data_IF_872771902130
#
_entry.id   IF_872771902130
#
_cell.length_a   1.000
_cell.length_b   1.000
_cell.length_c   1.000
_cell.angle_alpha   90.00
_cell.angle_beta   90.00
_cell.angle_gamma   90.00
#
_symmetry.space_group_name_H-M   'P 1'
#
loop_
_entity.id
_entity.type
_entity.pdbx_description
1 polymer ?
#
# COMPACT_ATOMS: atom_id res chain seq x y z
N UNK A 1 23.87 35.33 -5.55
CA UNK A 1 23.58 33.40 -5.62
C UNK A 1 22.07 33.22 -4.86
N UNK A 2 21.31 32.92 -4.90
CA UNK A 2 20.18 32.56 -3.82
C UNK A 2 20.70 31.34 -3.38
N UNK A 3 20.32 31.68 -1.71
CA UNK A 3 20.79 30.51 -1.53
C UNK A 3 19.53 29.64 -1.39
N UNK A 4 19.93 28.15 -1.46
CA UNK A 4 18.98 27.17 -2.15
C UNK A 4 17.99 26.85 -0.78
N UNK A 5 16.69 26.47 -0.52
CA UNK A 5 15.87 26.58 0.69
C UNK A 5 16.06 25.04 1.00
N UNK A 6 16.71 24.84 2.84
CA UNK A 6 16.82 23.78 3.21
C UNK A 6 15.24 22.89 3.58
N UNK A 7 15.90 21.38 3.15
CA UNK A 7 14.64 20.25 3.19
C UNK A 7 15.35 18.94 3.79
N UNK A 8 14.46 18.50 4.82
CA UNK A 8 15.00 17.53 5.39
C UNK A 8 14.52 16.35 4.27
N UNK A 9 15.34 15.54 4.46
CA UNK A 9 15.26 14.16 3.83
C UNK A 9 15.04 13.04 4.68
N UNK A 10 13.99 12.29 5.06
CA UNK A 10 13.81 11.55 6.16
C UNK A 10 14.65 9.86 5.72
N UNK A 11 14.55 9.30 4.66
CA UNK A 11 15.23 8.79 4.29
C UNK A 11 15.00 8.81 2.61
N UNK A 12 16.28 7.69 1.83
CA UNK A 12 16.58 7.75 0.72
C UNK A 12 15.50 7.22 -0.43
N UNK A 13 14.92 7.73 -1.36
CA UNK A 13 13.85 6.95 -2.16
C UNK A 13 14.45 6.54 -3.29
N UNK A 14 14.92 4.82 -2.64
CA UNK A 14 15.71 4.51 -3.95
C UNK A 14 14.62 3.55 -4.77
N UNK A 15 13.32 3.62 -4.53
CA UNK A 15 12.73 2.76 -5.20
C UNK A 15 11.92 3.99 -6.84
N UNK A 16 12.47 5.49 -6.45
CA UNK A 16 12.19 6.89 -7.25
C UNK A 16 13.19 6.64 -8.08
N UNK A 17 12.89 7.11 -9.85
CA UNK A 17 13.40 7.10 -10.85
C UNK A 17 14.94 8.40 -10.79
N UNK A 18 14.22 9.49 -10.16
CA UNK A 18 15.26 10.45 -9.90
C UNK A 18 15.39 11.56 -8.76
N UNK A 19 14.29 11.39 -7.80
CA UNK A 19 13.47 11.90 -6.69
C UNK A 19 14.90 12.26 -5.87
N UNK A 20 16.18 11.94 -5.79
CA UNK A 20 17.11 12.09 -4.95
C UNK A 20 18.14 12.87 -5.50
N UNK A 21 18.41 13.03 -6.84
CA UNK A 21 19.02 13.50 -7.65
C UNK A 21 18.05 14.92 -8.16
N UNK A 22 16.88 15.35 -8.58
CA UNK A 22 16.13 16.38 -8.33
C UNK A 22 16.32 17.45 -7.13
N UNK A 23 15.94 16.54 -5.70
CA UNK A 23 16.20 17.04 -4.92
C UNK A 23 17.62 17.73 -4.51
N UNK A 24 18.55 16.94 -4.69
CA UNK A 24 19.32 17.93 -4.77
C UNK A 24 20.17 18.79 -5.70
N UNK A 25 19.33 19.11 -6.70
CA UNK A 25 19.66 19.59 -7.70
C UNK A 25 19.11 21.31 -7.22
N UNK A 26 17.95 21.01 -7.01
CA UNK A 26 17.17 21.95 -6.53
C UNK A 26 17.00 23.22 -4.42
N UNK A 27 17.49 21.95 -4.10
CA UNK A 27 17.79 22.59 -1.96
C UNK A 27 18.68 21.66 -1.51
N UNK A 28 19.38 22.68 -0.83
CA UNK A 28 19.95 22.21 0.26
C UNK A 28 19.22 20.99 1.35
N UNK A 29 19.58 19.92 1.12
CA UNK A 29 19.54 19.00 1.41
C UNK A 29 20.00 18.00 2.70
N UNK A 30 19.44 18.09 4.02
CA UNK A 30 19.65 17.34 4.78
C UNK A 30 19.50 15.81 4.90
N UNK A 31 20.06 15.33 4.25
CA UNK A 31 19.95 13.49 4.29
C UNK A 31 19.86 12.72 5.86
N UNK A 32 19.03 12.78 6.55
CA UNK A 32 18.69 12.45 7.63
C UNK A 32 19.47 10.49 8.09
N UNK A 33 19.19 9.65 7.31
CA UNK A 33 19.44 8.79 7.32
C UNK A 33 21.01 7.80 6.96
N UNK A 34 21.77 9.23 6.59
CA UNK A 34 23.10 8.94 6.23
C UNK A 34 23.46 9.34 8.00
N UNK A 35 23.24 9.82 9.22
CA UNK A 35 23.58 9.86 10.07
C UNK A 35 23.23 8.92 11.29
N UNK A 36 24.28 7.99 12.02
CA UNK A 36 24.36 7.07 13.52
C UNK A 36 23.25 7.71 14.20
N UNK A 37 23.17 9.00 14.49
CA UNK A 37 22.57 9.37 15.49
C UNK A 37 21.53 10.68 14.78
N UNK A 38 20.28 9.99 14.45
CA UNK A 38 19.43 10.98 14.51
C UNK A 38 19.17 12.17 15.24
N UNK A 39 19.42 12.34 16.52
CA UNK A 39 18.75 13.20 17.58
C UNK A 39 20.12 14.46 17.81
N UNK A 40 20.95 13.93 17.79
CA UNK A 40 22.24 14.63 18.05
C UNK A 40 22.49 15.48 16.46
N UNK A 41 22.31 14.71 15.00
CA UNK A 41 22.12 15.57 13.74
C UNK A 41 20.61 16.32 13.52
N UNK A 42 19.50 16.05 13.81
CA UNK A 42 18.72 17.46 14.24
C UNK A 42 18.85 18.58 15.09
N UNK A 43 19.44 18.49 16.18
CA UNK A 43 19.40 19.25 17.30
C UNK A 43 21.32 19.99 16.63
N UNK A 44 21.79 19.52 15.48
CA UNK A 44 23.09 20.24 15.26
C UNK A 44 22.38 21.08 13.77
N UNK A 45 21.80 20.29 12.76
CA UNK A 45 21.50 20.70 12.22
C UNK A 45 20.26 20.60 11.46
N UNK A 46 18.84 20.91 12.10
CA UNK A 46 18.00 20.90 12.28
C UNK A 46 17.31 22.68 11.99
N UNK A 47 17.93 23.21 12.39
CA UNK A 47 17.54 24.84 12.38
C UNK A 47 17.43 25.25 10.85
N UNK A 48 16.87 26.16 10.61
CA UNK A 48 15.96 26.67 9.31
C UNK A 48 15.46 25.70 8.37
N UNK A 49 15.37 24.56 8.71
CA UNK A 49 14.43 23.63 7.56
C UNK A 49 13.34 23.93 7.93
N UNK A 50 12.84 24.19 7.05
CA UNK A 50 11.17 24.38 6.72
C UNK A 50 10.16 23.61 6.28
N UNK A 51 10.81 22.57 5.26
CA UNK A 51 10.09 21.56 4.77
C UNK A 51 10.96 20.63 4.99
N UNK A 52 10.12 18.86 4.88
CA UNK A 52 10.84 18.13 5.11
C UNK A 52 9.61 16.61 3.54
N UNK A 53 10.52 15.70 3.13
CA UNK A 53 10.16 14.90 2.77
C UNK A 53 10.65 13.69 3.19
N UNK A 54 9.28 12.62 2.88
CA UNK A 54 9.33 11.42 3.58
C UNK A 54 8.66 10.39 2.55
N UNK A 55 8.22 9.37 3.31
CA UNK A 55 6.96 8.20 2.51
C UNK A 55 6.56 7.60 4.13
N UNK A 56 5.27 6.68 3.32
CA UNK A 56 4.80 5.63 4.37
C UNK A 56 5.93 4.98 4.96
N UNK A 57 6.66 4.79 4.36
CA UNK A 57 7.36 3.45 5.08
C UNK A 57 8.63 3.83 5.93
N UNK A 58 8.98 5.59 5.54
CA UNK A 58 10.03 6.22 6.66
C UNK A 58 8.61 6.99 7.69
N UNK A 59 8.02 7.37 7.35
CA UNK A 59 7.06 8.34 8.55
C UNK A 59 7.77 9.69 8.90
N UNK A 60 6.81 10.31 9.33
CA UNK A 60 7.01 11.33 10.68
C UNK A 60 6.51 11.45 12.01
N UNK A 61 7.00 10.57 12.58
CA UNK A 61 6.41 10.90 14.03
C UNK A 61 6.47 12.42 14.75
N UNK A 62 5.65 12.42 16.05
CA UNK A 62 5.64 13.91 16.66
C UNK A 62 7.28 13.86 17.41
N UNK A 63 7.91 13.15 17.50
CA UNK A 63 8.92 13.62 18.12
C UNK A 63 10.27 13.86 16.95
N UNK A 64 10.38 13.15 15.47
CA UNK A 64 10.59 13.94 14.62
C UNK A 64 10.58 15.14 14.15
N UNK A 65 8.98 15.39 14.08
CA UNK A 65 8.21 16.66 13.83
C UNK A 65 8.52 17.81 15.05
N UNK A 66 8.72 17.25 16.32
CA UNK A 66 9.03 18.67 17.47
C UNK A 66 10.89 18.63 17.33
N UNK A 67 11.43 18.07 17.03
CA UNK A 67 13.17 18.54 16.85
C UNK A 67 13.34 19.31 15.35
N UNK A 68 12.21 20.08 14.93
CA UNK A 68 12.40 20.43 13.93
C UNK A 68 12.03 22.03 14.07
N UNK A 69 12.22 23.29 14.40
CA UNK A 69 11.70 24.15 15.13
C UNK A 69 10.62 24.99 14.07
N UNK A 70 11.61 25.21 13.06
CA UNK A 70 10.81 26.18 11.68
C UNK A 70 10.30 25.06 10.72
N UNK A 71 10.06 23.42 11.34
CA UNK A 71 9.29 22.95 10.39
C UNK A 71 7.99 23.11 9.94
N UNK A 72 7.35 23.89 8.83
CA UNK A 72 6.01 23.89 8.01
C UNK A 72 5.55 23.28 7.17
N UNK A 73 5.91 22.22 6.27
CA UNK A 73 5.65 21.34 5.58
C UNK A 73 6.12 20.13 5.46
N UNK A 74 5.57 19.20 5.43
CA UNK A 74 5.79 17.70 5.22
C UNK A 74 4.86 17.33 3.83
N UNK A 75 6.21 16.87 2.84
CA UNK A 75 5.93 16.32 1.47
C UNK A 75 5.90 14.79 1.58
N UNK A 76 4.88 13.94 1.79
CA UNK A 76 5.14 12.64 1.31
C UNK A 76 5.04 11.78 -0.18
N UNK A 77 5.79 10.94 -0.06
CA UNK A 77 5.97 10.14 -1.23
C UNK A 77 5.07 8.67 -1.23
N UNK A 78 3.83 9.24 -1.85
CA UNK A 78 3.04 7.62 -1.72
C UNK A 78 1.82 8.35 -1.20
N UNK A 79 0.50 7.37 -1.13
CA UNK A 79 -0.88 7.45 -0.85
C UNK A 79 -0.84 7.89 0.49
N UNK A 80 -0.57 6.80 1.18
CA UNK A 80 -0.22 6.31 3.19
C UNK A 80 0.19 7.44 3.23
N UNK A 81 -0.22 7.49 4.34
CA UNK A 81 0.24 8.86 5.85
C UNK A 81 0.44 8.16 6.78
N UNK A 82 -0.32 6.88 7.11
CA UNK A 82 -0.49 6.33 8.69
C UNK A 82 0.47 6.58 9.47
N UNK A 83 1.87 6.46 9.43
CA UNK A 83 3.28 6.47 9.78
C UNK A 83 3.40 8.13 10.23
N UNK A 84 2.85 9.26 9.66
CA UNK A 84 2.81 10.57 9.62
C UNK A 84 1.81 11.17 10.93
N UNK A 85 2.28 11.54 12.31
CA UNK A 85 1.59 11.99 12.91
C UNK A 85 0.78 13.57 12.43
N UNK A 86 -0.01 13.53 11.45
CA UNK A 86 -0.57 14.22 11.15
C UNK A 86 -1.64 15.16 12.33
N UNK A 87 -1.89 14.74 13.63
CA UNK A 87 -1.93 15.24 14.55
C UNK A 87 -1.07 16.41 15.01
N UNK A 88 0.63 15.54 15.03
CA UNK A 88 1.17 16.47 15.91
C UNK A 88 1.49 17.63 14.64
N UNK A 89 1.41 17.49 13.46
CA UNK A 89 1.73 18.39 12.59
C UNK A 89 0.82 19.19 12.22
N UNK A 90 -0.43 19.24 12.82
CA UNK A 90 -1.26 20.13 12.54
C UNK A 90 -1.68 20.75 13.79
N UNK A 91 -0.80 20.90 15.13
CA UNK A 91 -1.30 21.64 16.29
C UNK A 91 0.10 22.11 16.12
N UNK A 92 1.10 22.25 15.22
CA UNK A 92 2.30 23.11 15.22
C UNK A 92 2.11 24.29 13.62
N UNK A 93 0.88 24.02 13.06
CA UNK A 93 0.51 24.53 11.81
C UNK A 93 1.44 24.20 10.95
N UNK A 94 1.76 22.90 10.78
CA UNK A 94 2.50 22.09 9.92
C UNK A 94 1.94 21.18 8.24
N UNK A 95 1.68 21.80 7.64
CA UNK A 95 1.57 20.98 6.08
C UNK A 95 1.32 19.78 6.02
N UNK A 96 0.27 19.01 5.74
CA UNK A 96 0.95 17.47 4.95
C UNK A 96 0.25 17.50 4.08
N UNK A 97 1.26 16.92 3.05
CA UNK A 97 1.13 16.40 1.25
C UNK A 97 1.34 15.19 1.67
N UNK A 98 0.19 14.39 0.13
CA UNK A 98 0.57 12.99 -0.06
C UNK A 98 0.62 12.87 -1.66
N UNK A 99 1.07 11.73 -2.35
CA UNK A 99 0.60 11.80 -3.93
C UNK A 99 -0.65 11.05 -3.92
N UNK A 100 -2.00 11.66 -4.28
CA UNK A 100 -2.97 10.63 -4.54
C UNK A 100 -2.89 10.91 -6.08
N UNK A 101 -3.85 9.61 -6.34
CA UNK A 101 -4.63 9.56 -7.94
C UNK A 101 -3.53 8.56 -8.87
N UNK A 102 -1.96 9.44 -8.81
CA UNK A 102 -0.95 9.39 -9.71
C UNK A 102 -1.00 7.81 -9.58
N UNK A 103 -1.23 6.72 -8.35
CA UNK A 103 -1.12 5.76 -8.49
C UNK A 103 -1.84 4.73 -8.84
N UNK A 104 -3.05 5.07 -8.89
CA UNK A 104 -4.61 4.29 -8.56
C UNK A 104 -4.88 2.96 -9.38
N UNK A 105 -4.35 3.89 -10.78
CA UNK A 105 -4.48 2.17 -11.90
C UNK A 105 -3.43 1.34 -11.97
N UNK A 106 -1.81 1.74 -11.71
CA UNK A 106 -1.14 0.77 -11.03
C UNK A 106 -1.24 0.02 -10.00
N UNK A 107 -1.65 0.26 -8.82
CA UNK A 107 -2.12 -0.81 -7.73
C UNK A 107 -3.44 -1.35 -8.26
N UNK A 108 -4.05 -1.19 -9.04
CA UNK A 108 -5.12 -1.69 -8.96
C UNK A 108 -4.95 -2.92 -10.15
N UNK A 109 -4.13 -2.51 -10.92
CA UNK A 109 -3.72 -3.55 -12.23
C UNK A 109 -2.85 -4.51 -11.43
N UNK A 110 -2.27 -4.05 -10.93
CA UNK A 110 -1.30 -5.14 -9.37
C UNK A 110 -2.43 -6.02 -8.68
N UNK A 111 -3.43 -5.60 -8.26
CA UNK A 111 -4.47 -6.60 -7.74
C UNK A 111 -5.06 -7.24 -8.85
N UNK A 112 -5.43 -7.09 -9.59
CA UNK A 112 -5.71 -7.97 -10.23
C UNK A 112 -4.89 -9.11 -10.67
N UNK A 113 -3.29 -8.64 -10.92
CA UNK A 113 -2.10 -9.63 -11.20
C UNK A 113 -2.27 -10.52 -10.40
N UNK A 114 -2.55 -9.77 -8.74
CA UNK A 114 -2.59 -11.52 -7.98
C UNK A 114 -3.63 -11.74 -7.29
N UNK A 115 -4.99 -11.20 -7.83
CA UNK A 115 -5.89 -12.39 -8.28
C UNK A 115 -6.13 -13.16 -8.99
N UNK A 116 -5.70 -12.79 -10.34
CA UNK A 116 -5.31 -13.88 -11.31
C UNK A 116 -4.47 -14.79 -10.88
N UNK A 117 -3.43 -14.49 -10.85
CA UNK A 117 -2.26 -15.13 -10.54
C UNK A 117 -2.36 -16.34 -9.10
N UNK A 118 -3.42 -16.08 -7.50
CA UNK A 118 -3.55 -16.69 -7.05
C UNK A 118 -4.86 -17.13 -7.80
N UNK A 119 -5.95 -17.36 -7.95
CA UNK A 119 -6.58 -17.79 -9.15
C UNK A 119 -6.33 -19.04 -9.45
N UNK A 120 -5.35 -18.79 -10.15
CA UNK A 120 -4.73 -19.30 -11.79
C UNK A 120 -3.87 -20.15 -11.35
N UNK A 121 -3.58 -20.13 -10.02
CA UNK A 121 -2.04 -21.03 -9.67
C UNK A 121 -0.67 -20.62 -10.32
N UNK A 122 -0.49 -19.10 -10.91
CA UNK A 122 1.01 -18.76 -11.64
C UNK A 122 2.09 -18.92 -11.42
N UNK A 123 1.95 -18.54 -9.61
CA UNK A 123 3.41 -18.52 -9.11
C UNK A 123 3.73 -19.95 -8.92
N UNK A 124 2.90 -20.51 -8.41
CA UNK A 124 3.15 -22.10 -8.23
C UNK A 124 3.54 -22.38 -9.68
N UNK A 125 2.49 -22.50 -10.76
CA UNK A 125 3.21 -23.00 -12.39
C UNK A 125 4.27 -22.47 -12.67
N UNK A 126 5.01 -21.37 -12.56
CA UNK A 126 6.22 -21.02 -12.96
C UNK A 126 7.45 -21.41 -11.70
N UNK A 127 6.77 -21.60 -10.36
CA UNK A 127 8.18 -22.43 -9.90
C UNK A 127 8.39 -23.83 -10.29
N UNK A 128 7.60 -24.38 -10.42
CA UNK A 128 7.16 -25.83 -11.05
C UNK A 128 8.03 -25.94 -12.22
N UNK A 129 7.95 -25.24 -13.39
CA UNK A 129 8.53 -24.84 -14.48
C UNK A 129 9.88 -25.05 -13.88
N UNK A 130 10.39 -23.97 -13.25
CA UNK A 130 11.45 -23.47 -13.33
C UNK A 130 12.59 -24.78 -12.17
N UNK A 131 11.50 -25.36 -11.41
CA UNK A 131 12.39 -25.94 -10.82
C UNK A 131 12.40 -27.85 -11.61
N UNK A 132 11.96 -27.57 -13.51
CA UNK A 132 12.23 -28.71 -13.72
C UNK A 132 11.39 -29.89 -14.02
N UNK A 133 10.15 -29.41 -13.10
CA UNK A 133 9.04 -30.52 -12.63
C UNK A 133 8.27 -30.69 -13.18
N UNK A 134 7.93 -30.37 -14.55
CA UNK A 134 7.10 -30.58 -15.51
C UNK A 134 7.66 -32.24 -16.73
N UNK A 135 6.28 -32.41 -16.44
CA UNK A 135 6.67 -33.91 -17.25
C UNK A 135 7.39 -35.12 -16.34
N UNK A 136 8.00 -34.38 -14.98
CA UNK A 136 8.66 -35.33 -14.37
C UNK A 136 7.82 -35.92 -13.28
N UNK A 137 6.52 -35.40 -12.61
CA UNK A 137 5.84 -35.45 -11.70
C UNK A 137 4.62 -35.96 -12.43
N UNK A 138 3.54 -36.88 -12.10
CA UNK A 138 2.60 -37.56 -12.33
C UNK A 138 1.22 -36.54 -11.72
N UNK A 139 0.56 -36.00 -12.13
CA UNK A 139 -0.36 -34.64 -12.31
C UNK A 139 -0.22 -33.18 -12.03
N UNK A 140 0.95 -32.92 -12.74
CA UNK A 140 0.98 -31.80 -12.39
C UNK A 140 1.01 -31.00 -11.00
N UNK A 141 0.60 -30.06 -11.36
CA UNK A 141 0.09 -28.78 -10.18
C UNK A 141 -1.86 -29.04 -10.14
N UNK A 142 -2.33 -28.42 -8.71
CA UNK A 142 -3.82 -28.91 -9.08
C UNK A 142 -4.68 -27.55 -10.03
N UNK A 143 -5.87 -28.19 -10.02
CA UNK A 143 -6.19 -27.11 -10.57
C UNK A 143 -6.64 -25.68 -10.20
N UNK A 144 -6.99 -24.62 -10.65
CA UNK A 144 -7.00 -23.30 -10.26
C UNK A 144 -8.53 -23.11 -10.78
N UNK A 145 -8.86 -21.82 -10.07
CA UNK A 145 -10.37 -21.33 -10.19
C UNK A 145 -10.29 -20.50 -11.53
N UNK A 146 -11.45 -20.30 -12.34
CA UNK A 146 -11.99 -19.79 -13.27
C UNK A 146 -12.64 -17.90 -12.55
N UNK A 147 -11.97 -16.83 -13.01
CA UNK A 147 -12.40 -15.82 -12.76
C UNK A 147 -13.78 -15.18 -12.98
N UNK A 148 -13.45 -15.46 -14.02
CA UNK A 148 -14.57 -14.53 -15.31
C UNK A 148 -16.10 -15.44 -14.71
N UNK A 149 -17.35 -14.18 -14.51
CA UNK A 149 -18.67 -15.10 -13.78
C UNK A 149 -18.74 -14.81 -12.29
N UNK A 150 -17.67 -14.87 -11.54
CA UNK A 150 -17.71 -15.52 -10.09
C UNK A 150 -17.70 -13.64 -9.43
N UNK A 151 -17.55 -13.67 -7.97
CA UNK A 151 -18.16 -12.68 -7.07
C UNK A 151 -16.70 -11.87 -6.87
N UNK A 152 -17.11 -11.26 -6.90
CA UNK A 152 -15.40 -9.89 -6.34
C UNK A 152 -16.14 -8.77 -4.61
N UNK A 153 -15.63 -9.70 -4.21
CA UNK A 153 -15.73 -8.48 -2.56
C UNK A 153 -14.72 -7.71 -2.61
N UNK A 154 -14.97 -6.50 -2.56
CA UNK A 154 -13.88 -5.43 -2.06
C UNK A 154 -14.37 -4.80 -1.02
N UNK A 155 -13.13 -4.87 0.29
CA UNK A 155 -13.24 -3.83 1.55
C UNK A 155 -12.39 -2.66 1.11
N UNK A 156 -13.43 -1.34 1.14
CA UNK A 156 -12.61 -0.07 0.74
C UNK A 156 -12.76 -0.05 -0.62
N UNK A 157 -14.08 1.01 -0.71
CA UNK A 157 -14.53 1.05 -2.05
C UNK A 157 -14.11 2.89 -2.63
N UNK A 158 -12.95 3.01 -2.09
CA UNK A 158 -11.98 4.04 -2.39
C UNK A 158 -11.88 4.60 -3.66
N UNK A 159 -10.61 5.40 -4.25
CA UNK A 159 -10.02 5.74 -5.28
C UNK A 159 -9.42 4.29 -6.07
N UNK A 160 -8.49 3.68 -5.47
CA UNK A 160 -8.00 2.19 -5.89
C UNK A 160 -9.46 1.29 -5.86
N UNK A 161 -10.28 1.18 -4.87
CA UNK A 161 -11.15 -0.21 -4.72
C UNK A 161 -11.94 -0.23 -6.10
N UNK A 162 -12.74 1.35 -6.48
CA UNK A 162 -13.57 1.42 -7.87
C UNK A 162 -12.49 1.21 -8.83
N UNK A 163 -11.53 1.45 -9.06
CA UNK A 163 -10.24 1.17 -10.20
C UNK A 163 -10.45 -0.51 -10.11
N UNK A 164 -10.29 -1.10 -9.23
CA UNK A 164 -11.05 -2.38 -9.19
C UNK A 164 -11.85 -3.02 -9.60
N UNK A 165 -13.05 -2.28 -8.83
CA UNK A 165 -14.40 -2.29 -9.65
C UNK A 165 -14.73 -2.79 -10.91
N UNK A 166 -14.18 -1.40 -11.49
CA UNK A 166 -14.88 -1.76 -12.74
C UNK A 166 -13.89 -2.23 -13.88
N UNK A 167 -12.51 -2.79 -13.05
CA UNK A 167 -12.04 -4.17 -14.28
C UNK A 167 -13.08 -5.43 -13.95
N UNK A 168 -13.42 -5.44 -12.39
CA UNK A 168 -14.50 -6.68 -12.80
C UNK A 168 -15.24 -6.84 -13.50
N UNK A 169 -16.47 -5.89 -13.88
CA UNK A 169 -16.85 -5.58 -15.43
C UNK A 169 -16.25 -6.36 -16.28
N UNK A 170 -15.18 -5.75 -17.00
CA UNK A 170 -14.44 -6.96 -17.92
C UNK A 170 -14.15 -8.37 -18.11
N UNK A 171 -14.63 -8.82 -16.44
CA UNK A 171 -14.63 -10.37 -16.48
C UNK A 171 -15.90 -10.78 -16.21
N UNK A 172 -17.06 -9.73 -16.39
CA UNK A 172 -18.70 -10.49 -15.77
C UNK A 172 -18.77 -10.46 -14.36
N UNK A 173 -17.86 -10.01 -13.45
CA UNK A 173 -18.05 -10.61 -11.97
C UNK A 173 -19.17 -9.73 -11.94
N UNK A 174 -19.94 -10.20 -10.78
CA UNK A 174 -21.05 -9.42 -9.27
C UNK A 174 -20.18 -8.89 -8.55
N UNK A 175 -19.87 -7.47 -8.08
CA UNK A 175 -19.23 -6.47 -7.55
C UNK A 175 -19.73 -6.42 -6.36
N UNK A 176 -19.55 -6.81 -5.13
CA UNK A 176 -20.02 -5.57 -3.91
C UNK A 176 -18.68 -5.46 -2.57
N UNK A 177 -19.07 -4.06 -1.95
CA UNK A 177 -18.35 -4.03 -1.39
C UNK A 177 -18.82 -3.92 -0.12
N UNK A 178 -17.62 -3.77 0.85
CA UNK A 178 -17.90 -2.85 2.42
C UNK A 178 -16.50 -1.78 2.23
N UNK A 179 -17.55 -0.37 2.85
CA UNK A 179 -17.28 0.72 3.80
C UNK A 179 -17.99 0.87 5.46
N UNK A 180 -17.25 1.85 6.04
CA UNK A 180 -17.95 2.23 7.04
C UNK A 180 -19.41 3.30 6.73
N UNK A 181 -19.32 3.00 5.76
CA UNK A 181 -21.03 3.98 5.06
C UNK A 181 -21.12 4.01 3.74
N UNK A 182 -22.21 3.58 3.26
CA UNK A 182 -22.66 2.95 2.00
C UNK A 182 -21.97 4.33 0.96
N UNK A 183 -22.24 3.92 -0.54
CA UNK A 183 -21.90 4.78 -1.23
C UNK A 183 -23.05 4.76 -2.35
N UNK A 184 -23.73 6.28 -2.62
CA UNK A 184 -24.88 6.55 -3.56
C UNK A 184 -24.37 6.53 -4.83
N UNK A 185 -23.27 6.82 -5.02
CA UNK A 185 -22.54 7.59 -6.54
C UNK A 185 -21.42 6.02 -7.15
N UNK A 186 -21.98 5.00 -7.07
CA UNK A 186 -21.49 3.67 -7.36
C UNK A 186 -22.52 2.57 -7.67
N UNK A 187 -21.97 1.73 -9.10
CA UNK A 187 -23.20 1.22 -9.22
C UNK A 187 -23.46 -0.52 -8.25
N UNK A 188 -22.36 -0.70 -7.49
CA UNK A 188 -21.70 -1.56 -6.56
C UNK A 188 -22.60 -1.88 -5.62
N UNK A 189 -23.32 -3.44 -5.55
CA UNK A 189 -23.92 -3.75 -3.86
C UNK A 189 -22.75 -3.16 -2.95
N UNK A 190 -24.04 -2.61 -1.94
CA UNK A 190 -22.72 -2.24 -0.50
C UNK A 190 -23.26 -3.69 0.00
N UNK A 191 -22.52 -3.86 1.15
CA UNK A 191 -22.45 -4.69 2.33
C UNK A 191 -22.40 -4.58 3.54
N UNK A 192 -23.22 -4.47 4.31
CA UNK A 192 -22.76 -3.78 5.66
C UNK A 192 -21.58 -4.84 6.92
N UNK A 193 -22.04 -5.80 6.33
CA UNK A 193 -21.75 -7.18 7.42
C UNK A 193 -19.79 -7.65 6.48
N UNK A 194 -19.06 -7.26 7.26
CA UNK A 194 -17.40 -7.80 6.70
C UNK A 194 -17.34 -9.35 6.39
N UNK A 195 -18.33 -10.58 7.50
CA UNK A 195 -18.63 -11.37 7.35
C UNK A 195 -19.36 -11.70 6.46
N UNK A 196 -20.87 -11.09 5.96
CA UNK A 196 -21.62 -11.38 4.89
C UNK A 196 -20.72 -11.46 3.28
N UNK A 197 -19.77 -10.27 3.59
CA UNK A 197 -19.29 -9.92 2.27
C UNK A 197 -18.18 -11.22 1.94
N UNK A 198 -17.21 -11.43 2.99
CA UNK A 198 -16.40 -12.70 3.03
C UNK A 198 -17.29 -13.56 2.34
N UNK A 199 -18.35 -14.51 3.14
CA UNK A 199 -18.99 -15.22 3.21
C UNK A 199 -19.79 -15.57 1.56
N UNK A 200 -20.28 -14.16 0.80
CA UNK A 200 -20.51 -14.19 -0.34
C UNK A 200 -19.58 -14.11 -1.62
N UNK A 201 -18.13 -13.91 -1.40
CA UNK A 201 -17.32 -13.60 -1.95
C UNK A 201 -16.81 -14.50 -2.40
N UNK A 202 -16.16 -14.88 -4.00
CA UNK A 202 -15.39 -15.87 -4.14
C UNK A 202 -13.52 -15.52 -3.87
N UNK A 203 -13.83 -13.71 -4.49
CA UNK A 203 -12.30 -13.15 -4.50
C UNK A 203 -12.79 -11.62 -3.32
N UNK A 204 -11.65 -11.53 -2.23
CA UNK A 204 -11.84 -10.80 -1.12
C UNK A 204 -10.95 -9.89 -1.15
N UNK A 205 -10.95 -8.75 -1.85
CA UNK A 205 -9.76 -7.46 -1.98
C UNK A 205 -9.85 -6.48 -0.87
N UNK A 206 -8.42 -6.34 -0.34
CA UNK A 206 -8.73 -5.55 0.85
C UNK A 206 -7.87 -4.56 0.15
N UNK A 207 -8.31 -3.24 0.31
CA UNK A 207 -8.22 -2.03 -0.64
C UNK A 207 -8.81 -0.72 0.17
N UNK A 208 -8.52 -0.95 1.58
CA UNK A 208 -8.91 0.00 2.45
C UNK A 208 -7.52 1.13 3.44
N UNK A 209 -7.62 2.23 3.66
CA UNK A 209 -6.44 2.58 4.35
C UNK A 209 -6.20 1.59 5.45
N UNK A 210 -4.75 2.02 5.79
CA UNK A 210 -4.45 1.26 7.40
C UNK A 210 -4.48 2.57 7.99
N UNK A 211 -3.97 2.17 9.48
CA UNK A 211 -4.07 3.03 10.78
C UNK A 211 -5.39 1.95 11.93
N UNK A 212 -4.61 2.24 13.19
CA UNK A 212 -5.55 1.73 14.55
C UNK A 212 -6.78 1.51 13.90
N UNK A 213 -7.77 2.75 13.14
CA UNK A 213 -9.40 1.53 13.10
C UNK A 213 -9.48 0.57 11.76
N UNK A 214 -8.60 0.28 11.44
CA UNK A 214 -8.64 -1.30 10.33
C UNK A 214 -7.53 -1.97 10.89
N UNK A 215 -7.02 -1.80 11.83
CA UNK A 215 -6.27 -3.00 12.65
C UNK A 215 -7.06 -3.98 12.21
N UNK A 216 -6.40 -5.09 11.66
CA UNK A 216 -7.44 -6.69 12.11
C UNK A 216 -8.45 -6.92 11.85
N UNK A 217 -8.96 -5.53 10.69
CA UNK A 217 -10.20 -5.78 10.14
C UNK A 217 -10.71 -7.14 9.68
N UNK A 218 -9.88 -7.53 8.45
CA UNK A 218 -10.28 -8.94 8.04
C UNK A 218 -9.36 -9.47 9.50
N UNK A 219 -10.86 -10.16 10.05
CA UNK A 219 -9.84 -11.15 11.81
C UNK A 219 -10.33 -12.88 11.01
N UNK A 220 -10.16 -13.42 12.11
CA UNK A 220 -10.28 -14.93 11.95
C UNK A 220 -11.48 -15.31 11.09
N UNK A 221 -12.86 -14.27 11.74
CA UNK A 221 -14.08 -14.44 11.45
C UNK A 221 -14.33 -14.49 10.16
N UNK A 222 -13.49 -13.44 9.64
CA UNK A 222 -13.95 -12.95 8.52
C UNK A 222 -13.36 -13.93 7.02
N UNK A 223 -11.85 -14.69 7.49
CA UNK A 223 -10.81 -15.30 6.79
C UNK A 223 -11.64 -17.06 6.72
N UNK A 224 -12.50 -17.10 7.93
CA UNK A 224 -13.12 -18.38 7.92
C UNK A 224 -14.41 -18.29 7.19
N UNK A 225 -15.37 -17.30 7.12
CA UNK A 225 -16.87 -16.67 6.18
C UNK A 225 -16.00 -17.05 4.79
N UNK A 226 -15.10 -16.50 4.36
CA UNK A 226 -14.64 -16.48 2.70
C UNK A 226 -14.18 -18.20 2.23
N UNK A 227 -13.51 -19.09 3.26
CA UNK A 227 -13.44 -20.34 3.43
C UNK A 227 -12.75 -20.91 2.39
N UNK A 228 -12.60 -22.22 2.23
CA UNK A 228 -11.48 -22.88 1.19
C UNK A 228 -11.51 -22.91 -0.33
N UNK A 229 -12.23 -22.05 -0.50
CA UNK A 229 -11.99 -21.75 -1.96
C UNK A 229 -11.98 -20.17 -2.15
N UNK A 230 -11.91 -19.58 -0.73
CA UNK A 230 -11.78 -18.36 -1.35
C UNK A 230 -10.44 -17.85 -1.73
N UNK A 231 -10.13 -16.58 -2.40
CA UNK A 231 -8.83 -15.91 -2.46
C UNK A 231 -8.84 -14.70 -1.96
N UNK A 232 -8.14 -14.59 -1.22
CA UNK A 232 -7.93 -13.18 -0.50
C UNK A 232 -6.75 -12.31 -0.76
N UNK A 233 -6.85 -10.95 -1.40
CA UNK A 233 -5.75 -10.34 -1.93
C UNK A 233 -5.31 -9.09 -0.92
N UNK A 234 -4.34 -8.38 -0.87
CA UNK A 234 -4.00 -7.81 -0.20
C UNK A 234 -3.20 -6.50 -0.79
N UNK A 235 -3.95 -5.25 -1.00
CA UNK A 235 -2.83 -4.20 -1.37
C UNK A 235 -2.74 -3.47 -0.90
N UNK A 236 -3.81 -3.32 0.49
CA UNK A 236 -3.78 -1.89 1.60
C UNK A 236 -2.39 -1.84 2.21
N UNK A 237 -2.93 -2.19 3.55
CA UNK A 237 -1.67 -2.45 4.68
C UNK A 237 -1.73 -3.75 4.95
N UNK A 238 -0.53 -4.78 5.57
CA UNK A 238 -0.23 -5.90 6.08
C UNK A 238 -1.00 -5.94 7.54
N UNK A 239 -1.26 -5.08 8.50
CA UNK A 239 -1.93 -4.96 9.79
C UNK A 239 -3.58 -4.86 9.38
N UNK A 240 -4.01 -4.98 8.31
CA UNK A 240 -5.53 -4.70 8.04
C UNK A 240 -5.62 -6.41 7.90
N UNK A 241 -5.45 -7.09 8.08
CA UNK A 241 -5.03 -8.92 8.28
C UNK A 241 -4.72 -8.98 9.00
N UNK A 242 -5.26 -9.87 10.15
CA UNK A 242 -4.73 -10.77 11.15
C UNK A 242 -4.00 -11.82 10.49
N UNK A 243 -2.80 -11.43 9.93
CA UNK A 243 -1.24 -11.97 9.30
C UNK A 243 -1.87 -13.62 9.92
N UNK A 244 -1.57 -13.84 11.28
CA UNK A 244 -1.29 -15.02 12.29
C UNK A 244 -2.67 -15.79 11.60
N UNK A 245 -3.67 -15.20 11.48
CA UNK A 245 -5.09 -16.01 11.35
C UNK A 245 -5.06 -16.39 10.47
N UNK A 246 -4.45 -15.69 9.05
CA UNK A 246 -4.59 -16.22 7.84
C UNK A 246 -3.21 -16.80 7.82
N UNK A 247 -2.37 -16.95 7.97
CA UNK A 247 -1.57 -18.19 8.17
C UNK A 247 -1.58 -19.31 8.29
N UNK A 248 -2.59 -19.46 9.62
CA UNK A 248 -3.43 -20.59 10.11
C UNK A 248 -4.29 -21.21 9.15
N UNK A 249 -5.10 -20.45 8.61
CA UNK A 249 -6.14 -20.58 7.77
C UNK A 249 -5.45 -21.34 6.72
N UNK A 250 -4.79 -20.49 5.72
CA UNK A 250 -3.81 -21.36 5.20
C UNK A 250 -3.16 -23.21 4.93
N UNK A 251 -2.34 -22.81 6.41
CA UNK A 251 -1.64 -24.07 7.02
C UNK A 251 -3.15 -24.99 6.33
N UNK A 252 -3.94 -25.36 7.06
CA UNK A 252 -5.09 -26.29 7.61
C UNK A 252 -6.25 -25.75 6.91
N UNK A 253 -5.92 -25.47 5.58
CA UNK A 253 -6.61 -25.73 4.08
C UNK A 253 -8.10 -24.59 4.67
N UNK A 254 -8.25 -24.17 5.97
CA UNK A 254 -9.48 -22.82 5.71
C UNK A 254 -9.94 -21.85 4.73
N UNK A 255 -8.34 -21.55 4.12
CA UNK A 255 -8.69 -20.22 3.05
C UNK A 255 -8.00 -21.03 1.79
N UNK A 256 -7.96 -20.85 0.80
CA UNK A 256 -8.09 -21.35 -0.11
C UNK A 256 -6.60 -20.71 -1.58
N UNK A 257 -7.11 -19.70 -0.87
CA UNK A 257 -5.54 -18.61 -1.38
C UNK A 257 -5.05 -17.46 -0.79
N UNK A 258 -3.85 -17.29 -0.21
CA UNK A 258 -3.42 -15.62 0.01
C UNK A 258 -2.57 -14.74 -1.08
N UNK A 259 -3.06 -13.82 -1.74
CA UNK A 259 -2.04 -12.97 -2.25
C UNK A 259 -1.78 -11.66 -2.18
N UNK A 260 -0.58 -11.56 -1.48
CA UNK A 260 -0.45 -10.36 -0.81
C UNK A 260 0.66 -9.55 -1.77
N UNK A 261 0.66 -8.45 -1.50
CA UNK A 261 2.02 -7.18 -1.87
C UNK A 261 2.23 -6.67 -0.30
N UNK A 262 1.56 -6.91 0.36
CA UNK A 262 2.18 -6.01 2.00
C UNK A 262 1.39 -7.21 3.26
N UNK A 263 2.11 -7.15 4.43
CA UNK A 263 2.64 -8.06 5.27
C UNK A 263 2.67 -6.85 6.59
N UNK A 264 2.32 -7.36 7.78
CA UNK A 264 1.85 -7.23 9.37
C UNK A 264 3.21 -6.91 9.14
N UNK A 265 4.50 -6.90 9.40
CA UNK A 265 6.15 -7.15 9.74
C UNK A 265 7.10 -6.43 8.73
N UNK A 266 6.66 -5.84 7.49
CA UNK A 266 7.93 -5.62 6.23
C UNK A 266 9.29 -5.08 6.96
N UNK A 267 9.92 -6.27 5.95
CA UNK A 267 10.39 -6.99 4.77
C UNK A 267 10.27 -8.08 5.90
N UNK A 268 9.66 -8.72 6.86
CA UNK A 268 9.41 -10.08 7.20
C UNK A 268 8.46 -10.71 7.04
N UNK A 269 8.27 -11.95 5.99
CA UNK A 269 7.20 -12.97 5.97
C UNK A 269 6.91 -14.01 6.60
N UNK A 270 5.88 -14.34 7.38
CA UNK A 270 5.94 -16.02 7.77
C UNK A 270 6.42 -16.70 7.00
N UNK A 271 7.14 -17.80 7.50
CA UNK A 271 8.13 -18.96 6.71
C UNK A 271 6.95 -19.87 6.39
N UNK A 272 5.61 -19.91 6.72
CA UNK A 272 4.50 -20.97 6.21
C UNK A 272 3.47 -20.28 5.48
N UNK A 273 3.80 -19.09 5.05
CA UNK A 273 3.12 -18.33 3.97
C UNK A 273 4.52 -18.95 2.70
N UNK A 274 5.59 -17.93 2.79
CA UNK A 274 6.79 -18.79 2.18
C UNK A 274 6.73 -19.90 1.52
N UNK A 275 6.55 -20.88 2.22
CA UNK A 275 6.73 -22.34 2.20
C UNK A 275 5.47 -23.21 1.41
N UNK A 276 4.40 -22.48 1.66
CA UNK A 276 3.13 -22.46 0.89
C UNK A 276 2.90 -22.61 -0.30
N UNK A 277 1.97 -23.39 -1.44
CA UNK A 277 2.11 -23.51 -2.54
C UNK A 277 0.31 -22.75 -2.49
N UNK A 278 -0.62 -21.95 -2.09
CA UNK A 278 -1.78 -21.27 -1.82
C UNK A 278 -1.30 -19.80 -1.18
N UNK A 279 -0.21 -19.41 -1.64
CA UNK A 279 0.02 -18.00 -1.47
C UNK A 279 0.77 -17.29 -2.69
N UNK A 280 0.62 -16.04 -3.34
CA UNK A 280 1.44 -15.32 -4.08
C UNK A 280 1.80 -14.13 -3.22
N UNK A 281 2.91 -13.88 -3.44
CA UNK A 281 3.93 -13.30 -2.32
C UNK A 281 4.68 -11.92 -3.09
N UNK A 282 4.22 -10.71 -3.22
CA UNK A 282 5.39 -9.24 -3.47
C UNK A 282 5.55 -8.69 -2.24
N UNK A 283 6.85 -8.01 -2.90
CA UNK A 283 7.60 -7.31 -1.95
C UNK A 283 7.25 -5.85 -1.85
N UNK A 284 5.93 -5.43 -1.76
CA UNK A 284 5.27 -3.63 -1.70
C UNK A 284 5.15 -3.09 -2.75
N UNK A 285 4.87 -3.60 -4.12
CA UNK A 285 5.23 -3.28 -5.39
C UNK A 285 4.06 -2.64 -6.52
N UNK A 286 3.07 -2.33 -5.22
CA UNK A 286 1.50 -1.78 -5.82
C UNK A 286 1.66 -0.59 -7.11
N UNK A 287 2.75 -0.18 -6.59
CA UNK A 287 2.89 1.41 -7.28
C UNK A 287 4.26 1.28 -8.15
N UNK A 288 5.17 -0.07 -8.15
CA UNK A 288 6.43 0.26 -8.85
C UNK A 288 6.23 -0.42 -10.32
N UNK A 289 5.81 0.54 -11.08
CA UNK A 289 5.83 1.12 -12.29
C UNK A 289 6.98 2.19 -12.75
N UNK A 290 7.18 1.99 -13.99
CA UNK A 290 8.76 3.65 -14.05
C UNK A 290 7.27 4.89 -14.07
N UNK A 291 6.74 4.69 -14.74
CA UNK A 291 5.52 5.43 -14.86
C UNK A 291 5.25 6.68 -13.73
N UNK A 292 4.68 5.35 -12.90
CA UNK A 292 3.74 5.53 -12.13
C UNK A 292 4.86 5.95 -10.71
N UNK A 293 6.09 5.98 -10.31
CA UNK A 293 7.06 5.97 -9.53
C UNK A 293 7.49 7.59 -9.87
N UNK A 294 7.63 7.65 -11.14
CA UNK A 294 7.89 9.16 -11.79
C UNK A 294 6.87 10.43 -11.68
N UNK A 295 5.39 10.12 -11.60
CA UNK A 295 4.22 10.77 -11.26
C UNK A 295 4.20 11.00 -9.89
N UNK A 296 4.44 9.91 -9.09
CA UNK A 296 4.58 10.46 -7.78
C UNK A 296 5.91 11.28 -7.44
N UNK A 297 6.52 11.28 -8.07
CA UNK A 297 7.84 11.81 -7.61
C UNK A 297 7.69 13.35 -7.89
N UNK A 298 7.02 13.44 -9.27
CA UNK A 298 6.67 14.79 -10.02
C UNK A 298 5.82 15.58 -8.65
N UNK A 299 4.64 15.01 -8.27
CA UNK A 299 3.67 15.49 -7.24
C UNK A 299 4.62 15.80 -6.20
N UNK A 300 4.88 15.09 -5.57
CA UNK A 300 6.19 15.40 -4.37
C UNK A 300 6.59 16.59 -4.48
N UNK A 301 7.44 16.54 -5.99
CA UNK A 301 8.17 17.83 -5.65
C UNK A 301 7.35 18.97 -6.38
N UNK A 302 6.46 18.85 -6.82
CA UNK A 302 5.31 20.27 -7.21
C UNK A 302 4.78 20.68 -5.91
N UNK A 303 4.31 19.49 -5.20
CA UNK A 303 3.89 20.43 -3.65
C UNK A 303 4.75 20.88 -2.69
N UNK A 304 6.41 20.29 -2.84
CA UNK A 304 8.03 21.17 -2.43
C UNK A 304 7.54 22.53 -2.83
N UNK A 305 7.49 22.61 -4.07
CA UNK A 305 8.24 23.52 -5.25
C UNK A 305 7.17 24.44 -4.43
N UNK A 306 5.47 23.87 -4.93
CA UNK A 306 4.63 25.36 -4.60
C UNK A 306 4.04 25.41 -3.17
N UNK A 307 4.57 24.47 -2.21
CA UNK A 307 4.77 24.99 -0.85
C UNK A 307 6.14 26.54 -0.53
N UNK A 308 6.96 26.34 -1.13
CA UNK A 308 8.19 27.53 -1.09
C UNK A 308 7.91 28.56 -2.11
N UNK A 309 7.23 28.66 -2.95
CA UNK A 309 6.83 29.55 -4.09
C UNK A 309 5.64 30.62 -3.10
N UNK A 310 4.54 29.76 -2.96
CA UNK A 310 3.02 30.30 -2.43
C UNK A 310 2.43 30.00 -1.20
N UNK A 311 3.35 29.40 0.07
CA UNK A 311 3.39 28.82 1.46
C UNK A 311 2.11 27.78 1.15
N UNK A 312 1.52 27.10 0.34
CA UNK A 312 0.68 25.96 0.63
C UNK A 312 0.78 24.87 -0.67
N UNK A 313 0.11 23.51 -0.14
CA UNK A 313 0.51 22.44 -1.19
C UNK A 313 -0.49 22.23 -2.12
N UNK A 314 -0.59 21.35 -2.90
CA UNK A 314 -1.29 20.95 -4.18
C UNK A 314 -2.38 20.09 -3.62
N UNK A 315 -1.47 18.96 -2.76
CA UNK A 315 -2.88 18.10 -2.52
C UNK A 315 -2.20 17.49 -0.98
N UNK A 316 -3.05 18.61 0.00
CA UNK A 316 -2.97 18.47 1.13
C UNK A 316 -3.84 17.55 1.66
N UNK A 317 -3.12 16.88 3.12
CA UNK A 317 -3.95 16.00 3.72
C UNK A 317 -4.61 17.15 4.57
N UNK A 318 -6.30 16.38 4.67
CA UNK A 318 -7.01 17.22 5.62
C UNK A 318 -6.98 16.44 6.85
#
# INVERSE_FOLDING_TARGET
>A
MTTKPRVLQVGSFSGSPSANQRLAKDYDVFELWKHADRKVALAEYGKGITAMVTSANMGANAELINALPDLKAICSWGVGYETIDVQAARERGVLVSNTPDVLTDCVADLAWGLLISGARRMSQGDRFVRAGRWGQVHGGIPLGTRVSGKKLGIIGLGRIGQAIARRGDGFDMEVRYHNRRARNDVPYGYEASLVDLAKWADFLVVATVGGPETRHLVNKEVIEALGPKGVIINIARGPVIDEQAMTAAIENGKLGCAALDVFEYEPKVPEALIDSDNTVLLPHIGSASYETRLAMEDLMLENLQSYFQDGKLVTPVE
#
